data_IF_653597664649
#
_entry.id   IF_653597664649
#
_cell.length_a   1.000
_cell.length_b   1.000
_cell.length_c   1.000
_cell.angle_alpha   90.00
_cell.angle_beta   90.00
_cell.angle_gamma   90.00
#
_symmetry.space_group_name_H-M   'P 1'
#
loop_
_entity.id
_entity.type
_entity.pdbx_description
1 polymer ?
#
# COMPACT_ATOMS: atom_id res chain seq x y z
N UNK A 1 -8.57 1.20 -7.48
CA UNK A 1 -8.43 2.58 -6.66
C UNK A 1 -8.90 3.30 -7.13
N UNK A 2 -7.35 3.80 -7.86
CA UNK A 2 -7.03 5.32 -8.25
C UNK A 2 -8.25 5.51 -9.26
N UNK A 3 -7.85 4.08 -10.65
CA UNK A 3 -8.49 4.06 -11.90
C UNK A 3 -10.11 4.21 -11.89
N UNK A 4 -10.48 3.78 -10.39
CA UNK A 4 -12.14 4.05 -10.32
C UNK A 4 -12.53 5.48 -10.21
N UNK A 5 -11.91 6.34 -10.24
CA UNK A 5 -11.58 7.63 -9.67
C UNK A 5 -12.08 8.19 -8.16
N UNK A 6 -11.92 6.97 -7.06
CA UNK A 6 -11.34 7.26 -5.98
C UNK A 6 -9.69 7.16 -5.30
N UNK A 7 -9.67 8.01 -4.04
CA UNK A 7 -8.15 8.47 -3.74
C UNK A 7 -7.97 7.48 -2.71
N UNK A 8 -6.79 6.86 -2.39
CA UNK A 8 -6.09 5.94 -1.79
C UNK A 8 -5.69 6.95 -0.56
N UNK A 9 -6.06 6.34 0.70
CA UNK A 9 -6.24 6.82 1.82
C UNK A 9 -7.20 7.88 2.30
N UNK A 10 -7.53 8.72 1.32
CA UNK A 10 -8.81 9.56 1.84
C UNK A 10 -9.92 9.25 1.45
N UNK A 11 -10.41 8.10 -0.21
CA UNK A 11 -11.72 7.55 0.06
C UNK A 11 -12.03 6.22 0.47
N UNK A 12 -10.73 5.48 0.10
CA UNK A 12 -10.35 4.31 0.43
C UNK A 12 -9.15 3.59 1.16
N UNK A 13 -8.80 3.77 2.74
CA UNK A 13 -7.84 3.32 3.24
C UNK A 13 -7.44 1.69 2.86
N UNK A 14 -5.47 1.85 2.70
CA UNK A 14 -5.09 0.36 2.21
C UNK A 14 -3.97 0.37 3.40
N UNK A 15 -4.40 -0.88 4.52
CA UNK A 15 -2.84 -1.35 4.81
C UNK A 15 -2.34 -2.52 4.12
N UNK A 16 -1.37 -2.29 3.74
CA UNK A 16 -0.60 -3.52 3.34
C UNK A 16 0.14 -4.51 4.71
N UNK A 17 0.91 -5.52 3.71
CA UNK A 17 1.38 -6.75 4.71
C UNK A 17 2.91 -6.43 4.45
N UNK A 18 3.75 -6.95 4.91
CA UNK A 18 5.21 -7.38 4.61
C UNK A 18 6.49 -5.50 4.93
N UNK A 19 6.21 -4.77 4.41
CA UNK A 19 6.98 -3.70 4.26
C UNK A 19 8.13 -4.14 3.59
N UNK A 20 7.94 -4.45 2.35
CA UNK A 20 8.68 -4.58 1.33
C UNK A 20 9.43 -3.30 0.83
N UNK A 21 10.65 -3.35 0.58
CA UNK A 21 11.63 -1.78 0.05
C UNK A 21 10.75 -1.08 -0.82
N UNK A 22 9.88 -1.34 -1.89
CA UNK A 22 9.13 -0.60 -2.27
C UNK A 22 7.82 0.08 -1.95
N UNK A 23 7.29 -0.34 -0.90
CA UNK A 23 6.54 -0.05 -0.23
C UNK A 23 6.47 1.48 0.30
N UNK A 24 7.54 1.64 0.70
CA UNK A 24 7.84 3.33 0.84
C UNK A 24 7.92 4.15 -0.03
N UNK A 25 8.08 3.46 -1.20
CA UNK A 25 8.18 4.65 -2.26
C UNK A 25 6.74 4.36 -3.64
N UNK A 26 5.93 3.87 -3.08
CA UNK A 26 4.48 3.90 -3.28
C UNK A 26 3.63 4.64 -3.45
N UNK A 27 2.78 5.22 -4.70
CA UNK A 27 1.84 6.43 -4.49
C UNK A 27 0.19 6.61 -4.02
N UNK A 28 0.36 6.74 -3.22
CA UNK A 28 1.15 7.25 -1.75
C UNK A 28 1.66 6.29 -1.16
N UNK A 29 2.90 6.70 -0.22
CA UNK A 29 3.53 5.83 0.65
C UNK A 29 2.54 4.61 1.63
N UNK A 30 2.91 3.45 1.23
CA UNK A 30 2.01 2.19 1.94
C UNK A 30 2.01 2.20 3.07
N UNK A 31 0.76 2.64 4.49
CA UNK A 31 0.96 1.95 6.02
C UNK A 31 1.15 0.31 5.80
N UNK A 32 1.68 -0.16 6.45
CA UNK A 32 1.78 -1.57 6.15
C UNK A 32 2.08 -2.09 7.24
N UNK A 33 2.15 -3.40 7.60
CA UNK A 33 2.51 -4.33 9.00
C UNK A 33 4.59 -5.27 8.16
N UNK A 34 4.94 -4.43 8.86
CA UNK A 34 6.21 -4.98 8.53
C UNK A 34 6.74 -6.03 8.82
N UNK A 35 7.03 -7.00 8.38
CA UNK A 35 8.30 -8.02 8.82
C UNK A 35 9.43 -8.31 8.69
N UNK A 36 10.31 -7.85 9.74
CA UNK A 36 11.89 -7.72 9.81
C UNK A 36 12.77 -8.88 8.91
N UNK A 37 12.61 -9.19 7.39
CA UNK A 37 13.03 -10.26 6.89
C UNK A 37 14.80 -10.24 7.28
N UNK A 38 14.95 -9.22 7.67
CA UNK A 38 16.74 -9.61 7.88
C UNK A 38 17.03 -10.20 9.51
N UNK A 39 16.15 -9.73 10.34
CA UNK A 39 15.65 -10.71 11.43
C UNK A 39 15.44 -12.58 11.24
N UNK A 40 14.70 -12.44 9.98
CA UNK A 40 14.27 -13.53 9.98
C UNK A 40 15.01 -14.86 9.30
N UNK A 41 15.43 -13.79 8.62
CA UNK A 41 16.79 -14.14 7.77
C UNK A 41 18.17 -15.01 8.67
N UNK A 42 18.44 -14.21 9.44
CA UNK A 42 19.50 -14.62 10.83
C UNK A 42 19.39 -15.41 11.25
N UNK A 43 17.90 -15.48 12.16
CA UNK A 43 17.55 -16.34 12.96
C UNK A 43 16.88 -17.85 12.63
N UNK A 44 16.86 -17.78 11.50
CA UNK A 44 16.47 -18.87 10.72
C UNK A 44 17.44 -20.07 10.22
N UNK A 45 18.57 -19.18 10.02
CA UNK A 45 20.01 -19.50 9.68
C UNK A 45 20.71 -20.38 10.46
N UNK A 46 20.97 -19.49 11.84
CA UNK A 46 21.41 -19.18 13.27
C UNK A 46 20.73 -20.83 13.94
N UNK A 47 19.38 -20.97 13.49
CA UNK A 47 18.84 -21.93 14.43
C UNK A 47 19.01 -23.20 13.67
N UNK A 48 19.23 -23.18 12.02
CA UNK A 48 19.40 -24.22 11.32
C UNK A 48 20.67 -24.44 11.27
N UNK A 49 21.62 -24.28 12.06
CA UNK A 49 22.91 -24.74 12.37
C UNK A 49 22.92 -25.01 13.77
N UNK A 50 22.41 -24.61 14.60
CA UNK A 50 21.97 -25.34 15.71
C UNK A 50 21.48 -26.83 15.50
N UNK A 51 20.61 -27.19 15.12
CA UNK A 51 19.90 -28.41 14.80
C UNK A 51 20.63 -29.10 13.70
N UNK A 52 22.24 -28.71 12.80
CA UNK A 52 22.46 -29.58 12.67
C UNK A 52 23.48 -29.96 13.44
N UNK A 53 23.95 -29.56 14.64
CA UNK A 53 24.92 -29.86 15.58
C UNK A 53 24.35 -30.89 16.53
N UNK A 54 22.72 -31.19 16.68
CA UNK A 54 22.36 -31.97 17.56
C UNK A 54 21.37 -31.24 18.74
N UNK A 55 21.43 -29.55 18.49
CA UNK A 55 21.42 -29.01 20.04
C UNK A 55 19.54 -28.73 20.08
N UNK A 56 19.29 -28.55 21.42
CA UNK A 56 17.59 -28.56 21.39
C UNK A 56 17.42 -26.69 21.07
N UNK A 57 16.49 -27.37 20.29
CA UNK A 57 15.96 -25.85 19.87
C UNK A 57 14.43 -25.89 19.89
N UNK A 58 13.60 -24.68 20.39
CA UNK A 58 12.35 -24.47 20.87
C UNK A 58 11.69 -24.98 18.93
N UNK A 59 10.58 -25.50 18.90
CA UNK A 59 9.39 -25.85 17.58
C UNK A 59 9.14 -24.90 16.82
N UNK A 60 8.81 -23.85 17.56
CA UNK A 60 8.14 -22.40 16.55
C UNK A 60 9.02 -21.59 17.41
N UNK A 61 9.02 -20.54 16.98
CA UNK A 61 9.14 -18.98 17.30
C UNK A 61 8.66 -18.04 16.50
N UNK A 62 7.83 -17.25 17.10
CA UNK A 62 7.14 -16.36 16.56
C UNK A 62 8.25 -14.89 16.86
N UNK A 63 8.22 -14.63 15.52
CA UNK A 63 9.10 -12.92 15.67
C UNK A 63 8.36 -11.53 15.86
N UNK A 64 8.32 -10.74 15.82
CA UNK A 64 7.70 -9.55 16.75
C UNK A 64 7.06 -9.03 14.82
N UNK A 65 6.28 -8.49 14.70
CA UNK A 65 6.13 -7.55 13.51
C UNK A 65 5.52 -6.14 14.21
N UNK A 66 5.40 -4.75 13.12
CA UNK A 66 5.59 -3.61 13.92
C UNK A 66 4.56 -3.15 12.87
N UNK A 67 3.83 -2.16 12.94
CA UNK A 67 2.86 -1.17 12.10
C UNK A 67 3.90 -0.19 11.04
N UNK A 68 3.63 0.31 10.48
CA UNK A 68 4.53 1.15 9.92
C UNK A 68 3.46 1.95 9.24
N UNK A 69 3.07 2.92 9.87
CA UNK A 69 1.96 4.26 9.29
C UNK A 69 2.86 5.00 8.44
N UNK A 70 1.92 5.10 7.28
CA UNK A 70 2.28 6.43 5.92
C UNK A 70 1.47 6.85 5.46
N UNK A 71 0.94 6.89 4.49
CA UNK A 71 -0.50 7.99 3.85
C UNK A 71 -1.29 7.21 3.28
N UNK A 72 -1.23 5.89 3.23
CA UNK A 72 -2.57 4.56 2.41
C UNK A 72 -3.88 4.87 3.50
N UNK A 73 -3.42 5.52 4.96
CA UNK A 73 -4.88 5.23 5.72
C UNK A 73 -5.49 6.80 6.25
N UNK A 74 -6.56 7.30 6.34
CA UNK A 74 -7.13 8.40 6.89
C UNK A 74 -8.47 7.92 7.57
N UNK A 75 -8.99 8.77 8.28
CA UNK A 75 -10.39 8.93 8.63
C UNK A 75 -11.76 8.57 7.55
N UNK A 76 -12.72 7.77 7.99
CA UNK A 76 -13.44 7.42 6.83
C UNK A 76 -13.89 8.75 5.95
N UNK A 77 -14.15 9.20 5.00
CA UNK A 77 -14.62 9.90 3.88
C UNK A 77 -16.45 9.70 3.70
N UNK A 78 -17.57 10.33 4.06
CA UNK A 78 -18.34 10.61 3.60
C UNK A 78 -19.14 10.86 2.58
N UNK A 79 -18.20 12.02 1.78
CA UNK A 79 -18.89 12.60 0.86
C UNK A 79 -18.88 11.90 -0.75
N UNK A 80 -19.92 11.99 -1.24
CA UNK A 80 -19.91 11.59 -2.49
C UNK A 80 -19.99 12.21 -3.49
N UNK A 81 -19.47 12.25 -4.53
CA UNK A 81 -19.11 12.89 -6.04
C UNK A 81 -20.86 13.16 -6.47
N UNK A 82 -21.27 14.25 -6.75
CA UNK A 82 -22.74 14.30 -7.56
C UNK A 82 -22.62 14.36 -8.89
N UNK A 83 -23.78 14.12 -9.54
CA UNK A 83 -23.91 13.34 -11.09
C UNK A 83 -23.74 14.94 -11.68
N UNK A 84 -24.05 16.15 -10.77
CA UNK A 84 -23.84 17.45 -11.80
C UNK A 84 -22.23 17.43 -11.74
N UNK A 85 -21.20 17.18 -10.97
CA UNK A 85 -19.97 17.41 -10.50
C UNK A 85 -19.41 15.92 -12.10
N UNK A 86 -19.65 15.33 -11.87
CA UNK A 86 -19.23 14.35 -12.67
C UNK A 86 -19.71 14.83 -14.22
N UNK A 87 -20.52 15.77 -14.69
CA UNK A 87 -21.57 15.90 -16.01
C UNK A 87 -20.19 17.66 -16.10
N UNK A 88 -20.40 17.94 -14.79
CA UNK A 88 -18.86 19.13 -15.27
C UNK A 88 -17.56 18.83 -15.73
N UNK A 89 -16.97 17.97 -15.02
CA UNK A 89 -15.86 17.09 -15.53
C UNK A 89 -16.11 16.83 -17.01
N UNK A 90 -16.80 15.62 -17.41
CA UNK A 90 -16.96 15.64 -18.78
C UNK A 90 -17.35 16.48 -19.53
N UNK A 91 -17.73 17.75 -19.63
CA UNK A 91 -18.08 18.44 -20.25
C UNK A 91 -16.81 19.31 -20.89
N UNK A 92 -15.78 19.72 -19.84
CA UNK A 92 -14.47 20.15 -19.57
C UNK A 92 -13.70 19.18 -20.60
N UNK A 93 -13.63 17.99 -20.62
CA UNK A 93 -13.12 16.70 -21.24
C UNK A 93 -13.44 17.09 -23.14
N UNK A 94 -14.62 17.05 -22.51
CA UNK A 94 -15.30 17.64 -24.14
C UNK A 94 -14.40 18.56 -25.07
N UNK A 95 -14.64 19.89 -23.74
CA UNK A 95 -13.87 20.64 -24.83
C UNK A 95 -12.21 21.07 -24.88
N UNK A 96 -11.82 19.85 -24.59
CA UNK A 96 -10.18 19.63 -24.92
C UNK A 96 -10.26 18.84 -25.92
N UNK A 97 -11.17 17.85 -26.19
CA UNK A 97 -11.44 16.67 -27.42
C UNK A 97 -11.23 17.38 -28.73
N UNK A 98 -12.50 18.94 -28.36
CA UNK A 98 -12.86 19.70 -29.65
C UNK A 98 -11.40 20.45 -30.42
N UNK A 99 -10.82 20.72 -29.00
CA UNK A 99 -9.64 21.52 -29.54
C UNK A 99 -8.45 21.32 -29.90
N UNK A 100 -8.40 19.67 -29.97
CA UNK A 100 -7.16 18.74 -30.54
C UNK A 100 -7.38 18.54 -32.00
N UNK A 101 -8.94 18.41 -32.16
CA UNK A 101 -9.43 17.93 -33.69
C UNK A 101 -9.27 19.45 -34.47
N UNK A 102 -9.33 20.82 -34.19
CA UNK A 102 -9.17 22.27 -34.79
C UNK A 102 -7.65 22.51 -34.53
N UNK A 103 -6.40 21.43 -34.76
CA UNK A 103 -4.99 21.23 -34.85
C UNK A 103 -4.12 22.44 -34.51
N UNK A 104 -4.70 22.65 -33.05
CA UNK A 104 -4.25 23.30 -31.95
C UNK A 104 -3.43 22.49 -30.86
#
# INVERSE_FOLDING_TARGET
ITESGLRVGADISVVGYDDTEDSSCYIPPLTTIKQDFRLLGKTSVDRLLKLSQGQAVKSNQLLPVSLVKRKTTLAPNTQTTSPRTLADSLMQLARQVSRLESGQ
#
